data_IF_167860054164
#
_entry.id   IF_167860054164
#
_cell.length_a   1.000
_cell.length_b   1.000
_cell.length_c   1.000
_cell.angle_alpha   90.00
_cell.angle_beta   90.00
_cell.angle_gamma   90.00
#
_symmetry.space_group_name_H-M   'P 1'
#
loop_
_entity.id
_entity.type
_entity.pdbx_description
1 polymer ?
#
# COMPACT_ATOMS: atom_id res chain seq x y z
N UNK A 1 -14.73 4.87 10.98
CA UNK A 1 -14.06 3.68 11.45
C UNK A 1 -12.84 3.69 12.32
N UNK A 2 -12.82 3.09 13.56
CA UNK A 2 -11.75 3.28 14.02
C UNK A 2 -10.60 2.57 13.20
N UNK A 3 -9.23 3.24 13.49
CA UNK A 3 -8.01 2.49 12.08
C UNK A 3 -7.34 1.38 13.05
N UNK A 4 -7.04 0.44 12.64
CA UNK A 4 -6.75 -0.81 12.94
C UNK A 4 -5.03 -0.75 13.05
N UNK A 5 -4.68 -0.87 14.47
CA UNK A 5 -2.77 -0.90 14.16
C UNK A 5 -2.72 -2.31 13.40
N UNK A 6 -2.02 -2.43 12.35
CA UNK A 6 -0.92 -3.36 12.01
C UNK A 6 0.25 -3.50 11.57
N UNK A 7 1.13 -4.31 11.65
CA UNK A 7 2.72 -4.29 11.32
C UNK A 7 3.02 -3.94 9.39
N UNK A 8 3.93 -3.49 9.58
CA UNK A 8 4.49 -3.01 7.75
C UNK A 8 4.45 -4.47 7.11
N UNK A 9 4.76 -5.58 7.79
CA UNK A 9 4.33 -6.81 6.77
C UNK A 9 3.02 -7.09 6.73
N UNK A 10 1.89 -6.74 7.83
CA UNK A 10 0.39 -6.91 7.67
C UNK A 10 -0.11 -6.37 6.66
N UNK A 11 0.40 -5.29 6.40
CA UNK A 11 0.26 -3.98 5.75
C UNK A 11 0.61 -4.38 4.43
N UNK A 12 1.67 -4.19 3.53
CA UNK A 12 2.10 -5.04 2.83
C UNK A 12 1.64 -6.10 2.05
N UNK A 13 1.30 -6.85 3.03
CA UNK A 13 0.84 -8.50 2.22
C UNK A 13 -0.89 -7.97 2.08
N UNK A 14 -1.42 -7.25 2.68
CA UNK A 14 -2.89 -6.88 2.44
C UNK A 14 -2.89 -6.22 1.11
N UNK A 15 -2.08 -4.86 1.02
CA UNK A 15 -1.67 -4.51 -0.21
C UNK A 15 -1.82 -5.16 -1.38
N UNK A 16 -0.95 -6.34 -1.35
CA UNK A 16 -0.55 -7.23 -2.09
C UNK A 16 -1.34 -7.90 -2.72
N UNK A 17 -2.47 -8.93 -1.50
CA UNK A 17 -3.46 -9.17 -1.73
C UNK A 17 -4.65 -8.45 -2.48
N UNK A 18 -4.72 -7.08 -2.04
CA UNK A 18 -5.72 -6.55 -3.44
C UNK A 18 -5.46 -5.68 -4.25
N UNK A 19 -4.51 -5.70 -4.53
CA UNK A 19 -3.62 -5.76 -6.20
C UNK A 19 -3.87 -6.76 -6.81
N UNK A 20 -4.08 -8.12 -6.18
CA UNK A 20 -4.01 -9.60 -6.80
C UNK A 20 -5.39 -9.56 -7.22
N UNK A 21 -6.29 -8.55 -6.51
CA UNK A 21 -7.69 -9.10 -6.84
C UNK A 21 -7.86 -7.89 -8.30
N UNK A 22 -7.48 -6.84 -8.38
CA UNK A 22 -7.67 -6.04 -9.41
C UNK A 22 -7.54 -6.34 -10.67
N UNK A 23 -6.70 -7.57 -10.86
CA UNK A 23 -6.76 -8.20 -11.82
C UNK A 23 -5.96 -7.39 -12.82
N UNK A 24 -5.16 -7.24 -12.67
CA UNK A 24 -4.22 -6.00 -13.86
C UNK A 24 -3.10 -7.11 -14.62
N UNK A 25 -3.65 -7.01 -15.89
CA UNK A 25 -2.36 -7.80 -16.47
C UNK A 25 -1.46 -6.94 -16.51
N UNK A 26 -0.53 -7.20 -15.10
CA UNK A 26 0.84 -7.07 -15.30
C UNK A 26 1.41 -8.38 -15.84
N UNK A 27 2.22 -8.48 -16.59
CA UNK A 27 3.46 -9.70 -17.35
C UNK A 27 4.15 -10.32 -15.94
N UNK A 28 3.58 -11.85 -15.81
CA UNK A 28 3.97 -12.61 -14.33
C UNK A 28 6.04 -12.24 -13.97
N UNK A 29 6.74 -11.01 -14.92
CA UNK A 29 7.54 -10.96 -14.69
C UNK A 29 7.75 -9.74 -13.95
N UNK A 30 6.73 -8.98 -13.72
CA UNK A 30 6.26 -7.66 -13.09
C UNK A 30 5.81 -7.55 -11.79
N UNK A 31 5.81 -8.79 -10.97
CA UNK A 31 4.94 -8.85 -9.69
C UNK A 31 5.95 -7.98 -9.02
N UNK A 32 6.05 -7.10 -9.02
CA UNK A 32 6.76 -5.78 -8.23
C UNK A 32 6.82 -6.43 -6.78
N UNK A 33 7.75 -6.61 -6.12
CA UNK A 33 7.92 -7.12 -4.95
C UNK A 33 7.33 -5.71 -4.06
N UNK A 34 6.10 -5.35 -3.69
CA UNK A 34 5.82 -4.02 -3.05
C UNK A 34 6.70 -3.81 -1.57
N UNK A 35 7.05 -2.62 -1.43
CA UNK A 35 8.33 -2.74 -0.26
C UNK A 35 7.50 -2.59 0.98
N UNK A 36 8.24 -2.70 2.08
CA UNK A 36 7.61 -2.28 3.55
C UNK A 36 7.07 -0.79 3.56
N UNK A 37 6.02 -0.32 4.17
CA UNK A 37 5.22 1.13 4.28
C UNK A 37 6.13 1.44 5.59
N UNK A 38 6.94 2.73 5.28
CA UNK A 38 7.52 3.42 5.73
C UNK A 38 6.96 4.41 6.91
N UNK A 39 7.27 4.29 7.87
CA UNK A 39 6.62 5.42 9.00
C UNK A 39 6.62 6.83 8.52
N UNK A 40 5.85 7.39 8.89
CA UNK A 40 5.94 9.32 9.26
C UNK A 40 5.21 9.50 10.09
N UNK A 41 5.17 10.96 10.92
CA UNK A 41 4.72 11.37 11.72
C UNK A 41 3.16 11.10 11.55
N UNK A 42 2.14 11.46 12.20
CA UNK A 42 0.77 11.14 11.95
C UNK A 42 0.12 12.21 11.36
N UNK A 43 -0.74 12.12 10.30
CA UNK A 43 -0.66 13.52 9.86
C UNK A 43 -2.20 14.11 10.23
N UNK A 44 -2.78 14.74 9.80
CA UNK A 44 -4.04 15.70 10.14
C UNK A 44 -5.29 14.28 10.40
N UNK A 45 -4.85 13.00 9.37
CA UNK A 45 -5.86 12.33 9.39
C UNK A 45 -5.52 11.16 9.87
N UNK A 46 -4.55 11.51 11.05
CA UNK A 46 -3.72 10.28 11.91
C UNK A 46 -3.60 9.11 10.95
N UNK A 47 -3.10 9.86 9.68
CA UNK A 47 -2.15 8.49 9.10
C UNK A 47 -0.87 8.72 9.06
N UNK A 48 -0.13 7.53 9.38
CA UNK A 48 1.03 7.51 9.93
C UNK A 48 2.23 6.59 8.92
N UNK A 49 1.89 6.33 7.79
CA UNK A 49 2.93 5.54 6.64
C UNK A 49 1.92 5.74 5.36
N UNK A 50 3.57 5.61 4.46
CA UNK A 50 3.28 5.46 3.39
C UNK A 50 4.00 4.40 2.20
N UNK A 51 3.98 3.84 1.06
CA UNK A 51 4.92 3.41 0.14
C UNK A 51 5.63 4.23 0.03
N UNK A 52 6.81 3.93 -0.29
CA UNK A 52 8.26 4.85 -1.39
C UNK A 52 7.92 4.19 -2.83
N UNK A 53 8.36 5.50 -3.27
CA UNK A 53 8.35 5.44 -5.01
C UNK A 53 8.25 4.13 -6.00
N UNK A 54 7.51 3.78 -6.36
CA UNK A 54 8.33 2.38 -7.27
C UNK A 54 7.99 2.69 -8.28
N UNK A 55 9.44 3.46 -8.96
CA UNK A 55 9.74 4.38 -9.77
C UNK A 55 9.27 3.41 -11.33
N UNK A 56 9.65 2.14 -11.19
CA UNK A 56 9.94 0.81 -12.61
C UNK A 56 8.35 0.21 -12.91
N UNK A 57 7.11 1.22 -12.05
CA UNK A 57 5.58 0.76 -12.57
C UNK A 57 5.10 1.54 -13.54
N UNK A 58 5.00 0.56 -14.60
CA UNK A 58 3.78 0.84 -15.87
C UNK A 58 2.78 1.78 -15.25
N UNK A 59 1.94 2.69 -15.87
CA UNK A 59 1.62 3.68 -15.67
C UNK A 59 0.09 3.34 -14.56
N UNK A 60 -0.57 2.20 -15.77
CA UNK A 60 -1.60 1.63 -15.12
C UNK A 60 -1.47 1.46 -13.77
N UNK A 61 -0.52 0.31 -13.31
CA UNK A 61 -0.78 -0.14 -11.87
C UNK A 61 0.04 0.55 -11.47
N UNK A 62 0.60 1.49 -11.37
CA UNK A 62 1.13 2.75 -10.56
C UNK A 62 -0.20 3.78 -9.71
N UNK A 63 -1.12 3.83 -10.61
CA UNK A 63 -2.54 4.50 -10.80
C UNK A 63 -3.08 3.28 -9.35
N UNK A 64 -3.51 2.41 -10.12
CA UNK A 64 -4.27 1.15 -9.27
C UNK A 64 -3.67 1.29 -7.72
N UNK A 65 -2.42 1.09 -7.70
CA UNK A 65 -1.12 1.12 -6.27
C UNK A 65 -1.70 1.86 -5.86
N UNK A 66 -1.51 3.07 -6.25
CA UNK A 66 -1.62 4.45 -5.83
C UNK A 66 -3.53 4.50 -4.71
N UNK A 67 -4.67 4.15 -5.45
CA UNK A 67 -6.08 3.86 -5.13
C UNK A 67 -6.01 3.18 -4.04
N UNK A 68 -5.35 1.85 -4.11
CA UNK A 68 -5.27 0.82 -2.79
C UNK A 68 -5.00 1.83 -1.79
N UNK A 69 -3.44 2.15 -2.02
CA UNK A 69 -2.68 2.69 -0.67
C UNK A 69 -3.38 3.68 -0.26
N UNK A 70 -4.36 4.93 -0.27
CA UNK A 70 -4.78 6.25 -0.25
C UNK A 70 -6.23 5.37 0.68
N UNK A 71 -7.09 4.11 -0.26
CA UNK A 71 -7.86 3.49 0.58
C UNK A 71 -7.04 2.93 2.20
N UNK A 72 -6.27 1.97 1.87
CA UNK A 72 -5.57 1.39 2.88
C UNK A 72 -4.83 2.08 4.62
N UNK A 73 -4.70 3.89 3.73
CA UNK A 73 -4.08 4.15 5.25
C UNK A 73 -5.81 5.25 5.77
N UNK A 74 -6.80 4.92 5.47
CA UNK A 74 -7.80 5.37 5.73
C UNK A 74 -8.23 4.01 7.07
N UNK A 75 -7.86 2.82 6.77
CA UNK A 75 -8.15 1.75 7.59
C UNK A 75 -7.02 1.40 8.69
N UNK A 76 -5.94 1.37 8.02
CA UNK A 76 -4.55 0.79 8.55
C UNK A 76 -4.07 2.26 9.33
N UNK A 77 -3.11 2.11 10.40
CA UNK A 77 -2.17 2.72 10.84
C UNK A 77 -1.07 1.96 11.13
N UNK A 78 0.27 2.16 11.23
CA UNK A 78 1.28 1.82 12.07
C UNK A 78 1.46 1.48 13.34
N UNK A 79 2.24 0.72 14.08
CA UNK A 79 1.94 0.82 15.66
C UNK A 79 3.24 1.65 16.30
N UNK A 80 2.68 2.09 17.30
CA UNK A 80 3.60 3.67 17.84
C UNK A 80 5.18 3.00 17.75
#
# INVERSE_FOLDING_TARGET
MPKTVRSPEHIRDELQSRMAKIGVDVPGALRVRIPLPERHPPDASGRNWNIVPLDDLGADYAHHLKKVIEHMRTEFVLPG
#
